data_IF_936160712058
#
_entry.id   IF_936160712058
#
_cell.length_a   1.000
_cell.length_b   1.000
_cell.length_c   1.000
_cell.angle_alpha   90.00
_cell.angle_beta   90.00
_cell.angle_gamma   90.00
#
_symmetry.space_group_name_H-M   'P 1'
#
loop_
_entity.id
_entity.type
_entity.pdbx_description
1 polymer ?
#
# COMPACT_ATOMS: atom_id res chain seq x y z
N UNK A 1 20.04 31.08 -7.71
CA UNK A 1 18.87 29.30 -7.58
C UNK A 1 19.21 28.22 -8.08
N UNK A 2 20.33 27.94 -8.35
CA UNK A 2 21.32 26.40 -8.35
C UNK A 2 21.92 26.05 -7.24
N UNK A 3 21.87 26.87 -6.43
CA UNK A 3 22.85 26.42 -5.22
C UNK A 3 22.02 25.10 -3.81
N UNK A 4 21.14 25.88 -4.30
CA UNK A 4 20.21 24.50 -3.83
C UNK A 4 19.69 23.39 -3.88
N UNK A 5 20.02 23.67 -5.14
CA UNK A 5 19.44 22.24 -6.01
C UNK A 5 20.64 20.51 -5.28
N UNK A 6 21.85 20.29 -5.63
CA UNK A 6 22.23 19.89 -5.19
C UNK A 6 22.01 19.23 -3.37
N UNK A 7 21.12 20.19 -2.89
CA UNK A 7 20.85 20.00 -1.33
C UNK A 7 19.43 19.40 -1.08
N UNK A 8 18.89 19.53 -2.13
CA UNK A 8 17.36 18.71 -2.49
C UNK A 8 17.59 17.39 -2.29
N UNK A 9 18.65 17.25 -3.71
CA UNK A 9 18.77 16.03 -4.20
C UNK A 9 19.15 14.91 -3.31
N UNK A 10 20.69 15.58 -2.60
CA UNK A 10 21.46 14.94 -1.50
C UNK A 10 20.12 15.04 -0.33
N UNK A 11 18.95 15.05 -0.08
CA UNK A 11 17.78 15.32 1.06
C UNK A 11 16.91 14.31 0.46
N UNK A 12 16.59 14.68 -1.03
CA UNK A 12 15.61 13.83 -1.68
C UNK A 12 15.98 11.79 -1.54
N UNK A 13 17.23 11.59 -1.57
CA UNK A 13 17.62 10.19 -2.14
C UNK A 13 17.65 9.60 -0.44
N UNK A 14 17.83 9.70 0.74
CA UNK A 14 17.36 8.92 2.16
C UNK A 14 16.13 8.64 2.11
N UNK A 15 15.29 10.31 1.94
CA UNK A 15 13.95 10.19 2.38
C UNK A 15 13.13 9.50 1.21
N UNK A 16 13.71 8.97 -0.18
CA UNK A 16 12.75 7.90 -1.10
C UNK A 16 13.57 6.65 -0.46
N UNK A 17 14.95 6.54 -0.23
CA UNK A 17 15.11 4.94 0.41
C UNK A 17 14.22 4.53 1.70
N UNK A 18 14.23 5.61 2.39
CA UNK A 18 13.65 5.13 3.61
C UNK A 18 11.84 4.69 3.96
N UNK A 19 11.17 5.69 2.54
CA UNK A 19 10.27 5.52 2.47
C UNK A 19 9.96 4.18 1.59
N UNK A 20 10.66 3.53 0.94
CA UNK A 20 10.98 2.58 0.04
C UNK A 20 11.06 1.06 0.91
N UNK A 21 11.86 1.46 2.15
CA UNK A 21 12.33 0.98 2.97
C UNK A 21 10.68 0.59 4.11
N UNK A 22 10.93 1.58 4.37
CA UNK A 22 9.41 1.66 5.62
C UNK A 22 7.93 0.86 4.70
N UNK A 23 8.01 0.82 3.50
CA UNK A 23 7.06 0.40 2.48
C UNK A 23 7.20 -1.19 2.42
N UNK A 24 8.32 -1.34 1.51
CA UNK A 24 8.25 -2.63 2.18
C UNK A 24 8.28 -4.23 3.39
N UNK A 25 8.71 -3.24 4.55
CA UNK A 25 8.94 -3.83 5.47
C UNK A 25 7.10 -3.59 6.06
N UNK A 26 6.60 -2.53 5.89
CA UNK A 26 5.24 -2.55 5.57
C UNK A 26 4.32 -4.20 5.18
N UNK A 27 4.76 -3.79 3.69
CA UNK A 27 3.95 -5.49 2.93
C UNK A 27 4.49 -6.44 3.48
N UNK A 28 5.94 -6.57 3.56
CA UNK A 28 6.12 -8.30 4.15
C UNK A 28 5.71 -8.10 5.62
N UNK A 29 5.04 -7.43 6.59
CA UNK A 29 4.36 -7.69 7.77
C UNK A 29 2.96 -7.74 7.77
N UNK A 30 2.31 -6.77 6.84
CA UNK A 30 0.97 -6.91 6.65
C UNK A 30 0.86 -8.56 5.89
N UNK A 31 1.64 -9.00 4.38
CA UNK A 31 1.69 -10.20 4.42
C UNK A 31 1.92 -10.95 5.52
N UNK A 32 2.71 -11.41 6.18
CA UNK A 32 3.17 -12.05 7.17
C UNK A 32 1.62 -12.44 8.40
N UNK A 33 1.08 -11.10 8.54
CA UNK A 33 0.25 -11.37 9.55
C UNK A 33 -1.13 -11.90 9.39
N UNK A 34 -1.82 -11.25 7.62
CA UNK A 34 -2.82 -12.42 6.57
C UNK A 34 -2.60 -13.45 6.56
N UNK A 35 -1.25 -14.16 6.10
CA UNK A 35 -0.92 -15.24 6.11
C UNK A 35 -1.10 -16.13 7.74
N UNK A 36 -0.66 -15.60 8.86
CA UNK A 36 -0.96 -16.02 9.80
C UNK A 36 -2.74 -16.02 10.26
N UNK A 37 -3.44 -14.76 9.83
CA UNK A 37 -4.63 -15.17 10.24
C UNK A 37 -5.46 -15.66 9.16
N UNK A 38 -5.13 -16.13 7.64
CA UNK A 38 -5.73 -17.12 6.79
C UNK A 38 -5.85 -18.75 7.78
N UNK A 39 -4.56 -18.81 8.37
CA UNK A 39 -4.24 -19.83 9.12
C UNK A 39 -5.19 -20.41 10.17
N UNK A 40 -5.42 -19.63 11.07
CA UNK A 40 -6.48 -19.34 12.06
C UNK A 40 -7.75 -19.40 12.07
N UNK A 41 -8.23 -18.79 10.46
CA UNK A 41 -9.80 -18.53 9.82
C UNK A 41 -9.73 -19.79 8.91
N UNK A 42 -10.27 -21.21 9.84
CA UNK A 42 -10.29 -22.10 8.69
C UNK A 42 -11.84 -22.14 8.12
N UNK A 43 -11.37 -21.83 7.07
CA UNK A 43 -12.40 -21.99 5.48
C UNK A 43 -14.16 -21.87 5.68
N UNK A 44 -14.61 -20.83 4.95
CA UNK A 44 -16.00 -20.61 4.23
C UNK A 44 -16.88 -19.51 4.32
N UNK A 45 -16.39 -18.63 3.51
CA UNK A 45 -17.85 -17.70 3.44
C UNK A 45 -17.12 -16.27 2.78
N UNK A 46 -18.05 -15.48 2.23
CA UNK A 46 -18.02 -14.03 1.64
C UNK A 46 -17.52 -13.30 3.11
N UNK A 47 -17.87 -13.73 4.40
CA UNK A 47 -18.37 -12.47 5.17
C UNK A 47 -16.84 -12.73 5.84
N UNK A 48 -15.89 -14.10 5.40
CA UNK A 48 -14.32 -14.17 6.24
C UNK A 48 -13.30 -13.75 5.34
N UNK A 49 -13.24 -13.57 3.91
CA UNK A 49 -12.65 -12.68 2.93
C UNK A 49 -12.77 -11.33 3.82
N UNK A 50 -13.62 -10.37 3.97
CA UNK A 50 -14.30 -9.19 4.83
C UNK A 50 -13.10 -9.32 5.90
N UNK A 51 -12.95 -10.74 6.05
CA UNK A 51 -12.04 -10.18 8.11
C UNK A 51 -10.51 -10.25 7.71
N UNK A 52 -9.97 -10.58 6.12
CA UNK A 52 -8.49 -10.39 6.21
C UNK A 52 -8.28 -9.10 5.07
N UNK A 53 -9.38 -8.81 4.11
CA UNK A 53 -9.04 -8.03 3.22
C UNK A 53 -9.33 -6.52 3.96
N UNK A 54 -10.11 -6.10 5.47
CA UNK A 54 -10.08 -4.91 5.99
C UNK A 54 -9.34 -4.70 6.52
N UNK A 55 -8.49 -5.43 7.70
CA UNK A 55 -7.21 -5.09 8.45
C UNK A 55 -6.38 -4.63 7.54
N UNK A 56 -5.93 -5.64 5.93
CA UNK A 56 -5.09 -5.19 4.97
C UNK A 56 -5.10 -3.58 4.59
N UNK A 57 -6.10 -3.26 3.92
CA UNK A 57 -6.31 -2.36 3.55
C UNK A 57 -6.62 -0.89 4.91
N UNK A 58 -7.23 -1.21 5.65
CA UNK A 58 -6.69 -0.66 7.00
C UNK A 58 -5.29 -0.13 7.40
N UNK A 59 -4.12 -0.94 7.01
CA UNK A 59 -3.15 -1.26 7.37
C UNK A 59 -1.87 -0.91 6.04
N UNK A 60 -2.67 -0.77 4.83
CA UNK A 60 -2.15 0.19 3.98
C UNK A 60 -2.41 1.40 4.09
N UNK A 61 -2.94 2.14 4.32
CA UNK A 61 -3.65 3.50 4.87
C UNK A 61 -2.42 4.17 5.87
N UNK A 62 -2.49 2.91 7.28
CA UNK A 62 -1.37 3.46 8.30
C UNK A 62 0.34 3.25 7.39
N UNK A 63 0.54 2.27 7.04
CA UNK A 63 1.20 2.46 6.11
C UNK A 63 1.81 4.33 5.20
N UNK A 64 0.43 4.10 4.29
CA UNK A 64 0.92 5.43 3.43
C UNK A 64 1.58 6.36 4.32
N UNK A 65 0.08 6.90 5.41
CA UNK A 65 0.47 7.84 6.37
C UNK A 65 1.46 8.00 6.90
N UNK A 66 2.47 7.27 7.75
CA UNK A 66 3.76 7.49 8.19
C UNK A 66 4.56 7.90 7.12
N UNK A 67 4.57 7.19 5.58
CA UNK A 67 5.53 7.24 4.99
C UNK A 67 5.20 9.18 4.25
N UNK A 68 3.97 9.59 4.33
CA UNK A 68 3.45 11.19 4.33
C UNK A 68 3.91 11.53 5.64
N UNK A 69 3.61 11.42 6.80
CA UNK A 69 4.25 12.01 7.81
C UNK A 69 5.73 11.86 7.75
N UNK A 70 6.70 10.96 7.28
CA UNK A 70 7.95 11.53 6.92
C UNK A 70 8.53 12.91 6.64
N UNK A 71 7.69 12.77 5.14
CA UNK A 71 7.63 13.74 4.33
C UNK A 71 7.38 15.18 5.26
N UNK A 72 6.28 15.46 5.66
CA UNK A 72 5.92 16.29 6.48
C UNK A 72 6.92 16.95 7.45
N UNK A 73 7.30 16.27 8.38
CA UNK A 73 8.17 15.95 9.34
C UNK A 73 9.30 16.95 8.58
N UNK A 74 9.81 16.27 7.63
CA UNK A 74 11.28 16.47 6.68
C UNK A 74 10.82 18.13 6.52
N UNK A 75 10.00 18.52 5.61
CA UNK A 75 9.64 19.57 5.39
C UNK A 75 9.42 20.57 6.66
N UNK A 76 9.03 20.42 7.57
CA UNK A 76 8.56 20.91 8.92
C UNK A 76 10.13 21.54 9.30
N UNK A 77 11.18 20.50 9.18
CA UNK A 77 12.23 20.71 10.09
C UNK A 77 12.97 21.48 9.45
N UNK A 78 13.38 21.26 7.63
CA UNK A 78 14.27 22.27 6.83
C UNK A 78 12.89 23.31 6.71
N UNK A 79 12.41 23.73 7.22
CA UNK A 79 11.56 25.22 7.27
C UNK A 79 11.18 25.29 5.85
N UNK A 80 10.25 24.35 5.03
CA UNK A 80 10.06 24.49 3.85
C UNK A 80 8.81 25.43 3.88
N UNK A 81 7.97 25.06 5.00
CA UNK A 81 6.22 25.48 5.31
C UNK A 81 6.18 26.27 6.40
N UNK A 82 4.77 27.07 6.63
CA UNK A 82 4.67 27.82 7.57
C UNK A 82 4.47 27.29 9.02
N UNK A 83 3.59 25.83 9.19
CA UNK A 83 4.09 25.05 10.39
C UNK A 83 3.83 23.81 10.29
N UNK A 84 3.58 23.02 10.73
CA UNK A 84 3.34 21.54 10.79
C UNK A 84 2.14 20.90 9.79
N UNK A 85 1.02 21.49 10.07
CA UNK A 85 0.08 21.38 9.10
C UNK A 85 -0.27 21.49 8.10
N UNK A 86 0.64 22.82 7.14
CA UNK A 86 1.08 23.67 6.07
C UNK A 86 1.83 22.30 5.80
N UNK A 87 2.76 21.82 6.02
CA UNK A 87 3.73 20.48 6.17
C UNK A 87 2.99 19.18 5.75
N UNK A 88 2.34 18.94 6.41
CA UNK A 88 0.88 17.92 6.60
C UNK A 88 0.62 17.99 5.01
N UNK A 89 -0.46 19.02 5.31
CA UNK A 89 -0.77 19.03 4.17
C UNK A 89 -0.72 19.06 2.52
N UNK A 90 0.79 19.90 2.75
CA UNK A 90 1.24 20.25 1.37
C UNK A 90 1.89 18.52 0.74
N UNK A 91 2.34 17.74 1.47
CA UNK A 91 2.87 15.98 1.60
C UNK A 91 1.90 15.37 1.16
N UNK A 92 0.83 15.10 2.08
CA UNK A 92 -0.37 14.57 1.90
C UNK A 92 -1.12 14.68 0.10
N UNK A 93 -1.37 15.92 -0.40
CA UNK A 93 -1.86 16.29 -1.44
C UNK A 93 -0.56 16.09 -2.91
N UNK A 94 0.69 16.28 -2.22
CA UNK A 94 1.76 16.13 -3.00
C UNK A 94 2.03 14.08 -3.32
N UNK A 95 2.49 13.65 -2.59
CA UNK A 95 1.99 12.13 -2.23
C UNK A 95 1.14 11.32 -2.84
N UNK A 96 -0.11 11.53 -2.87
CA UNK A 96 -1.57 11.49 -3.56
C UNK A 96 -1.67 11.80 -4.85
N UNK A 97 -0.60 12.81 -5.50
CA UNK A 97 -0.64 13.70 -6.68
C UNK A 97 -2.02 14.47 -6.87
N UNK A 98 -3.07 14.68 -5.63
CA UNK A 98 -3.91 16.00 -5.62
C UNK A 98 -3.49 17.02 -6.25
N UNK A 99 -2.45 17.35 -5.75
CA UNK A 99 -2.08 18.50 -6.21
C UNK A 99 -2.65 20.19 -5.61
N UNK A 100 -3.08 20.60 -4.75
CA UNK A 100 -4.13 21.43 -4.56
C UNK A 100 -2.70 22.67 -3.97
N UNK A 101 -3.00 23.93 -4.78
CA UNK A 101 -2.07 25.11 -5.02
C UNK A 101 -2.27 25.62 -3.85
N UNK A 102 -2.80 26.15 -3.01
CA UNK A 102 -2.84 26.15 -1.48
C UNK A 102 -1.71 25.72 -0.66
N UNK A 103 -1.24 24.98 -0.86
CA UNK A 103 -0.09 23.93 -0.32
C UNK A 103 1.30 24.81 -0.94
N UNK A 104 1.31 25.66 -2.29
CA UNK A 104 2.25 25.94 -3.16
C UNK A 104 3.91 26.00 -2.45
N UNK A 105 5.13 25.11 -2.10
CA UNK A 105 6.76 25.50 -1.71
C UNK A 105 7.17 26.99 -2.33
N UNK A 106 7.72 27.71 -1.42
CA UNK A 106 8.83 28.16 -1.96
C UNK A 106 9.49 27.77 -3.18
N UNK A 107 9.83 28.14 -3.66
CA UNK A 107 10.76 27.79 -5.55
C UNK A 107 11.86 27.46 -5.02
N UNK A 108 12.55 27.16 -3.96
CA UNK A 108 13.70 26.35 -3.96
C UNK A 108 13.31 24.62 -3.17
N UNK A 109 12.06 24.51 -3.37
CA UNK A 109 11.57 23.48 -2.63
C UNK A 109 10.79 22.24 -3.41
N UNK A 110 10.82 22.62 -4.76
CA UNK A 110 9.59 22.27 -5.34
C UNK A 110 10.39 21.14 -6.50
N UNK A 111 11.73 20.78 -6.62
CA UNK A 111 12.43 20.09 -6.83
C UNK A 111 11.56 18.20 -5.58
N UNK A 112 12.16 18.75 -4.52
CA UNK A 112 11.53 17.49 -3.75
C UNK A 112 10.52 17.07 -3.92
N UNK A 113 9.53 18.43 -3.84
CA UNK A 113 8.17 17.75 -3.82
C UNK A 113 7.37 17.00 -5.24
N UNK A 114 8.15 17.55 -6.13
CA UNK A 114 8.09 16.57 -7.21
C UNK A 114 8.39 14.94 -7.33
N UNK A 115 9.61 15.14 -6.47
CA UNK A 115 9.76 13.50 -6.12
C UNK A 115 9.70 12.96 -5.43
N UNK A 116 8.80 14.13 -4.07
CA UNK A 116 7.59 13.10 -3.41
C UNK A 116 6.84 12.51 -4.17
N UNK A 117 6.34 13.41 -5.32
CA UNK A 117 4.58 12.91 -5.80
C UNK A 117 5.21 11.58 -6.78
N UNK A 118 6.63 11.56 -7.52
CA UNK A 118 6.58 10.31 -8.18
C UNK A 118 6.86 8.85 -6.99
N UNK A 119 7.79 9.32 -6.20
CA UNK A 119 7.53 8.21 -4.67
C UNK A 119 6.10 7.96 -4.50
N UNK A 120 5.45 8.85 -4.32
CA UNK A 120 3.92 8.76 -3.60
C UNK A 120 2.95 7.85 -4.57
N UNK A 121 3.14 7.89 -5.80
CA UNK A 121 2.90 6.99 -6.77
C UNK A 121 3.42 5.93 -7.15
N UNK A 122 4.27 5.45 -7.19
CA UNK A 122 5.00 3.96 -7.48
C UNK A 122 4.54 3.37 -5.59
N UNK A 123 4.39 3.85 -4.60
CA UNK A 123 4.15 2.95 -3.59
C UNK A 123 2.77 3.00 -3.52
N UNK A 124 1.70 3.71 -3.72
CA UNK A 124 0.12 3.22 -4.51
C UNK A 124 0.19 2.28 -5.23
N UNK A 125 0.84 2.61 -6.35
CA UNK A 125 0.74 1.47 -7.39
C UNK A 125 1.32 0.00 -6.67
N UNK A 126 2.30 0.01 -5.86
CA UNK A 126 2.49 -1.36 -5.17
C UNK A 126 1.48 -2.11 -4.08
N UNK A 127 1.00 -0.96 -3.63
CA UNK A 127 0.00 -1.23 -2.42
C UNK A 127 -1.61 -1.86 -3.48
N UNK A 128 -1.94 -1.34 -4.36
CA UNK A 128 -2.59 -1.66 -5.15
C UNK A 128 -2.77 -2.62 -5.73
N UNK A 129 -1.34 -3.35 -6.23
CA UNK A 129 -0.68 -4.65 -7.03
C UNK A 129 -0.90 -5.72 -5.37
N UNK A 130 -0.34 -5.39 -4.39
CA UNK A 130 -0.28 -6.13 -3.43
C UNK A 130 -1.88 -6.72 -3.05
N UNK A 131 -3.00 -5.54 -2.65
CA UNK A 131 -4.60 -5.76 -2.48
C UNK A 131 -4.98 -6.71 -3.82
N UNK A 132 -4.56 -6.22 -4.52
CA UNK A 132 -4.98 -7.07 -5.84
C UNK A 132 -4.53 -8.80 -5.84
N UNK A 133 -3.16 -9.17 -5.29
CA UNK A 133 -2.57 -10.49 -5.07
C UNK A 133 -3.44 -10.53 -4.01
N UNK A 134 -3.51 -10.21 -3.16
CA UNK A 134 -4.50 -10.55 -1.45
C UNK A 134 -6.05 -10.85 -1.97
N UNK A 135 -6.53 -9.82 -2.51
CA UNK A 135 -8.02 -10.47 -3.22
C UNK A 135 -8.00 -11.39 -4.19
N UNK A 136 -6.97 -12.35 -4.80
CA UNK A 136 -6.73 -13.56 -5.58
C UNK A 136 -6.65 -14.47 -4.64
N UNK A 137 -5.34 -14.48 -4.15
CA UNK A 137 -5.30 -15.45 -3.30
C UNK A 137 -6.77 -15.69 -2.81
N UNK A 138 -7.17 -14.98 -1.98
CA UNK A 138 -9.09 -15.05 -1.34
C UNK A 138 -9.56 -16.20 -1.92
N UNK A 139 -9.70 -15.55 -3.52
CA UNK A 139 -10.27 -16.27 -4.35
C UNK A 139 -10.18 -17.98 -5.09
N UNK A 140 -8.85 -18.01 -4.90
CA UNK A 140 -8.47 -19.53 -5.29
C UNK A 140 -8.68 -20.34 -4.39
N UNK A 141 -9.13 -20.11 -2.95
CA UNK A 141 -9.61 -21.24 -2.00
C UNK A 141 -10.96 -21.64 -2.04
N UNK A 142 -11.89 -20.76 -3.22
CA UNK A 142 -13.21 -20.79 -2.64
C UNK A 142 -13.79 -22.05 -4.21
N UNK A 143 -12.74 -21.66 -5.15
CA UNK A 143 -13.46 -23.22 -6.16
C UNK A 143 -13.53 -24.41 -5.93
N UNK A 144 -14.81 -25.26 -5.25
CA UNK A 144 -14.77 -26.63 -5.47
C UNK A 144 -14.62 -27.20 -6.36
N UNK A 145 -13.51 -28.24 -6.34
CA UNK A 145 -13.33 -29.34 -7.48
C UNK A 145 -14.38 -29.96 -7.84
N UNK A 146 -15.30 -29.47 -8.51
CA UNK A 146 -16.50 -29.91 -9.20
C UNK A 146 -16.71 -31.21 -10.02
N UNK A 147 -15.54 -31.89 -10.16
CA UNK A 147 -15.38 -33.43 -11.21
C UNK A 147 -14.21 -33.76 -10.04
N UNK A 148 -15.10 -34.73 -9.64
CA UNK A 148 -14.14 -35.89 -9.24
C UNK A 148 -14.99 -36.92 -10.43
N UNK A 149 -14.13 -37.26 -11.26
CA UNK A 149 -14.75 -38.20 -12.37
C UNK A 149 -15.27 -39.62 -11.67
N UNK A 150 -14.83 -40.20 -10.93
CA UNK A 150 -15.28 -41.02 -9.87
C UNK A 150 -16.47 -41.75 -9.29
N UNK A 151 -17.65 -40.80 -9.31
CA UNK A 151 -18.69 -40.64 -8.84
C UNK A 151 -19.45 -41.04 -9.64
N UNK A 152 -19.35 -40.69 -11.48
CA UNK A 152 -19.95 -41.04 -12.42
C UNK A 152 -19.84 -42.40 -12.67
N UNK A 153 -19.01 -42.93 -12.27
CA UNK A 153 -18.51 -44.68 -12.67
C UNK A 153 -19.32 -45.48 -11.67
N UNK A 154 -19.62 -44.61 -10.61
CA UNK A 154 -20.12 -45.64 -9.68
C UNK A 154 -21.93 -45.78 -9.79
N UNK A 155 -22.21 -44.81 -10.57
CA UNK A 155 -24.01 -44.96 -10.92
C UNK A 155 -24.51 -45.59 -11.93
N UNK A 156 -23.46 -46.33 -12.82
CA UNK A 156 -23.38 -47.21 -13.46
C UNK A 156 -23.60 -48.87 -13.58
N UNK A 157 -22.87 -49.33 -12.08
CA UNK A 157 -22.58 -51.12 -12.17
C UNK A 157 -23.47 -51.61 -11.19
N UNK A 158 -24.72 -50.90 -10.48
CA UNK A 158 -25.50 -51.66 -9.76
C UNK A 158 -26.64 -52.42 -10.64
N UNK A 159 -27.18 -53.59 -10.78
CA UNK A 159 -28.41 -54.29 -11.10
C UNK A 159 -29.51 -54.00 -9.87
N UNK A 160 -29.88 -52.87 -9.99
CA UNK A 160 -31.54 -52.96 -8.66
C UNK A 160 -32.13 -54.52 -8.80
N UNK A 161 -31.95 -55.30 -7.80
CA UNK A 161 -32.42 -56.36 -7.59
C UNK A 161 -33.51 -55.89 -6.36
#
# INVERSE_FOLDING_TARGET
MTDTLPLQLALAAPMVAGTVVVHLLGLAGIAKASRWMETRFRRRGQIERLRVLLPVAFALVALHTIEIWMYAVMFHLVGATRNFEHALFFSLTTYSTAGYDEAALPGHWRVMGGIEGINGILLLGWSTAFLVAAIERTRHVDEPSLHDPSEVVRGEGEPRR
#
